data_IF_810213095025
#
_entry.id   IF_810213095025
#
_cell.length_a   1.000
_cell.length_b   1.000
_cell.length_c   1.000
_cell.angle_alpha   90.00
_cell.angle_beta   90.00
_cell.angle_gamma   90.00
#
_symmetry.space_group_name_H-M   'P 1'
#
loop_
_entity.id
_entity.type
_entity.pdbx_description
1 polymer ?
#
# COMPACT_ATOMS: atom_id res chain seq x y z
N UNK A 1 20.89 6.36 10.29
CA UNK A 1 19.44 6.29 9.84
C UNK A 1 18.26 5.19 9.89
N UNK A 2 18.63 4.09 10.12
CA UNK A 2 18.08 3.07 10.44
C UNK A 2 16.99 3.01 12.10
N UNK A 3 17.52 4.06 12.48
CA UNK A 3 16.95 3.97 14.20
C UNK A 3 15.73 5.07 13.91
N UNK A 4 15.78 6.01 13.16
CA UNK A 4 14.99 7.12 13.01
C UNK A 4 14.22 7.00 11.63
N UNK A 5 14.55 6.21 10.48
CA UNK A 5 13.39 5.87 9.45
C UNK A 5 13.11 4.48 9.46
N UNK A 6 13.31 3.59 10.43
CA UNK A 6 13.17 2.42 10.27
C UNK A 6 14.27 1.76 9.35
N UNK A 7 13.84 0.30 9.20
CA UNK A 7 14.63 -0.49 8.01
C UNK A 7 13.71 -0.25 6.88
N UNK A 8 12.54 -0.05 6.46
CA UNK A 8 12.08 0.08 4.98
C UNK A 8 12.81 1.81 4.23
N UNK A 9 12.27 2.16 5.83
CA UNK A 9 12.77 4.07 5.13
C UNK A 9 14.32 4.58 4.83
N UNK A 10 15.14 3.67 5.96
CA UNK A 10 16.57 3.38 5.04
C UNK A 10 17.03 2.77 4.06
N UNK A 11 16.07 1.90 3.93
CA UNK A 11 16.55 1.50 2.44
C UNK A 11 16.49 1.96 1.72
N UNK A 12 15.17 2.35 1.60
CA UNK A 12 14.27 3.46 0.29
C UNK A 12 15.56 4.32 -0.44
N UNK A 13 15.60 5.35 1.03
CA UNK A 13 16.52 6.20 0.94
C UNK A 13 18.25 5.81 0.24
N UNK A 14 18.96 4.95 1.19
CA UNK A 14 19.88 4.22 -0.17
C UNK A 14 19.58 3.70 -1.22
N UNK A 15 18.90 3.40 -1.59
CA UNK A 15 18.35 2.49 -2.99
C UNK A 15 18.17 3.83 -3.84
N UNK A 16 17.29 4.97 -3.10
CA UNK A 16 17.07 6.17 -3.88
C UNK A 16 18.80 6.67 -4.37
N UNK A 17 19.50 6.36 -3.15
CA UNK A 17 20.76 7.23 -3.58
C UNK A 17 22.21 6.54 -4.67
N UNK A 18 21.70 5.37 -4.63
CA UNK A 18 22.28 4.20 -5.13
C UNK A 18 21.79 4.00 -7.04
N UNK A 19 20.84 4.17 -6.87
CA UNK A 19 20.04 3.34 -8.35
C UNK A 19 19.39 4.55 -9.17
N UNK A 20 19.24 5.82 -7.90
CA UNK A 20 18.66 6.87 -8.40
C UNK A 20 17.03 6.66 -8.57
N UNK A 21 16.63 8.12 -8.48
CA UNK A 21 15.31 8.37 -8.13
C UNK A 21 14.17 7.91 -9.64
N UNK A 22 14.92 7.37 -10.71
CA UNK A 22 14.26 6.90 -11.98
C UNK A 22 13.24 5.60 -11.54
N UNK A 23 14.41 4.71 -10.49
CA UNK A 23 14.17 3.52 -10.45
C UNK A 23 13.41 3.30 -8.99
N UNK A 24 13.56 3.91 -7.89
CA UNK A 24 13.13 4.37 -6.66
C UNK A 24 11.50 5.18 -6.85
N UNK A 25 10.60 4.68 -6.52
CA UNK A 25 9.09 5.48 -6.64
C UNK A 25 9.95 6.65 -5.17
N UNK A 26 9.22 8.13 -6.02
CA UNK A 26 9.36 9.19 -4.79
C UNK A 26 8.48 8.93 -3.58
N UNK A 27 9.13 9.58 -2.67
CA UNK A 27 8.18 9.51 -0.89
C UNK A 27 8.70 10.29 -0.08
N UNK A 28 8.48 10.18 0.95
CA UNK A 28 8.81 10.57 2.31
C UNK A 28 8.96 9.44 3.50
N UNK A 29 9.58 9.73 4.52
CA UNK A 29 9.39 9.12 5.51
C UNK A 29 8.84 10.28 6.83
N UNK A 30 8.34 9.57 7.49
CA UNK A 30 7.62 9.88 9.05
C UNK A 30 8.55 9.52 9.64
N UNK A 31 9.19 10.09 10.75
CA UNK A 31 10.01 9.37 11.38
C UNK A 31 9.99 8.31 12.45
N UNK A 32 10.31 7.25 13.27
CA UNK A 32 9.66 6.96 14.47
C UNK A 32 10.00 8.01 16.04
N UNK A 33 10.74 8.68 15.89
CA UNK A 33 10.53 9.99 16.94
C UNK A 33 9.02 10.25 17.04
N UNK A 34 8.68 10.62 15.71
CA UNK A 34 7.40 10.95 15.69
C UNK A 34 6.62 10.49 16.07
N UNK A 35 6.62 8.74 15.91
CA UNK A 35 5.73 7.95 16.63
C UNK A 35 5.98 8.13 18.11
N UNK A 36 6.76 7.95 18.55
CA UNK A 36 7.40 8.10 19.92
C UNK A 36 6.71 8.92 21.09
N UNK A 37 6.87 10.39 20.15
CA UNK A 37 5.97 11.63 20.14
C UNK A 37 4.55 11.48 20.41
N UNK A 38 4.04 11.07 19.34
CA UNK A 38 2.69 10.90 19.65
C UNK A 38 1.91 9.55 20.37
N UNK A 39 2.70 8.38 20.74
CA UNK A 39 2.17 7.58 21.94
C UNK A 39 2.47 8.42 23.46
N UNK A 40 4.10 9.16 23.81
CA UNK A 40 3.85 9.90 25.06
C UNK A 40 3.13 10.90 25.32
N UNK A 41 2.17 11.54 23.72
CA UNK A 41 1.27 12.19 24.20
C UNK A 41 -0.13 12.05 24.13
N UNK A 42 -0.16 10.48 24.82
CA UNK A 42 -2.01 9.81 24.62
C UNK A 42 -2.24 9.85 23.48
N UNK A 43 -1.03 9.29 22.05
CA UNK A 43 -2.18 9.21 20.75
C UNK A 43 -2.69 10.31 20.49
N UNK A 44 -1.80 11.76 20.36
CA UNK A 44 -2.20 12.96 20.03
C UNK A 44 -1.14 13.10 19.78
N UNK A 45 -1.59 13.83 18.13
CA UNK A 45 -0.14 14.37 16.83
C UNK A 45 0.33 15.30 18.03
N UNK A 46 1.71 15.11 17.24
CA UNK A 46 3.05 16.12 17.71
C UNK A 46 2.65 17.51 17.00
N UNK A 47 2.44 18.98 17.86
CA UNK A 47 2.52 19.65 17.39
C UNK A 47 3.78 20.40 15.90
N UNK A 48 3.10 21.21 14.62
CA UNK A 48 3.81 20.58 13.52
C UNK A 48 3.73 19.13 12.70
N UNK A 49 3.44 18.61 12.90
CA UNK A 49 3.83 17.40 12.72
C UNK A 49 2.75 17.29 11.38
N UNK A 50 1.17 17.85 10.50
CA UNK A 50 0.63 18.27 10.22
C UNK A 50 1.16 18.89 8.90
N UNK A 51 1.84 20.41 9.95
CA UNK A 51 2.40 20.89 8.76
C UNK A 51 3.47 20.49 7.73
N UNK A 52 4.36 19.65 8.26
CA UNK A 52 5.95 19.10 7.70
C UNK A 52 4.83 18.13 6.89
N UNK A 53 4.06 17.07 7.30
CA UNK A 53 3.53 16.28 6.18
C UNK A 53 2.64 17.05 4.83
N UNK A 54 2.46 18.24 5.02
CA UNK A 54 1.45 18.92 4.13
C UNK A 54 2.84 19.63 3.17
N UNK A 55 3.94 20.15 3.57
CA UNK A 55 5.69 20.69 2.77
C UNK A 55 6.03 19.40 2.33
N UNK A 56 5.96 17.85 2.80
CA UNK A 56 6.92 16.86 2.22
C UNK A 56 5.81 16.27 0.79
N UNK A 57 4.12 16.34 1.43
CA UNK A 57 3.73 16.15 0.17
C UNK A 57 3.62 17.06 -0.90
N UNK A 58 3.54 18.15 -0.55
CA UNK A 58 3.94 19.16 -1.70
C UNK A 58 4.52 18.92 -2.64
N UNK A 59 6.51 19.05 -2.17
CA UNK A 59 7.06 18.58 -2.47
C UNK A 59 7.40 17.07 -3.17
N UNK A 60 6.08 16.07 -2.89
CA UNK A 60 6.16 14.80 -3.82
C UNK A 60 5.05 15.33 -4.97
N UNK A 61 4.59 16.09 -4.59
CA UNK A 61 3.16 16.21 -6.08
C UNK A 61 3.92 16.98 -7.09
N UNK A 62 5.27 18.38 -6.70
CA UNK A 62 5.86 18.76 -7.76
C UNK A 62 6.82 17.79 -8.30
N UNK A 63 7.30 16.97 -7.39
CA UNK A 63 8.35 15.87 -7.98
C UNK A 63 7.50 14.88 -9.14
N UNK A 64 6.47 14.51 -8.25
CA UNK A 64 5.79 13.48 -9.30
C UNK A 64 5.06 13.94 -10.69
N UNK A 65 5.12 15.72 -10.62
CA UNK A 65 4.21 16.17 -11.94
C UNK A 65 2.63 16.13 -11.54
N UNK A 66 2.11 16.24 -10.31
CA UNK A 66 0.85 14.91 -10.46
C UNK A 66 0.12 15.11 -8.69
N UNK A 67 -1.19 15.51 -8.73
CA UNK A 67 -1.35 16.00 -7.50
C UNK A 67 -2.56 14.55 -6.71
N UNK A 68 -2.49 15.25 -5.77
CA UNK A 68 -3.63 14.23 -5.17
C UNK A 68 -5.18 14.79 -5.25
N UNK A 69 -5.96 13.26 -5.38
CA UNK A 69 -7.33 14.00 -6.29
C UNK A 69 -7.23 15.07 -7.39
N UNK A 70 -6.43 14.83 -8.23
CA UNK A 70 -6.42 15.54 -9.73
C UNK A 70 -7.75 14.30 -10.70
N UNK A 71 -8.70 15.33 -11.14
CA UNK A 71 -9.95 14.41 -11.88
C UNK A 71 -8.99 13.71 -12.71
N UNK A 72 -7.69 13.97 -13.40
CA UNK A 72 -7.63 14.38 -14.80
C UNK A 72 -6.35 12.98 -14.31
N UNK A 73 -5.33 13.24 -13.67
CA UNK A 73 -4.32 12.09 -13.66
C UNK A 73 -3.63 11.75 -12.09
N UNK A 74 -4.45 11.52 -11.56
CA UNK A 74 -4.30 11.81 -9.88
C UNK A 74 -2.74 10.60 -9.37
N UNK A 75 -2.48 11.91 -8.89
CA UNK A 75 -1.09 11.19 -7.46
C UNK A 75 -2.00 10.02 -7.03
N UNK A 76 -1.36 8.59 -6.48
CA UNK A 76 -1.45 7.96 -5.79
C UNK A 76 -0.18 7.68 -4.89
N UNK A 77 -0.40 7.32 -3.86
CA UNK A 77 0.26 6.92 -2.44
C UNK A 77 0.54 5.50 -1.74
N UNK A 78 1.01 5.39 -1.05
CA UNK A 78 1.36 4.15 -0.16
C UNK A 78 1.70 4.55 0.81
N UNK A 79 1.22 4.48 2.44
CA UNK A 79 1.58 4.62 3.21
C UNK A 79 1.80 2.89 3.76
N UNK A 80 3.03 2.60 4.51
CA UNK A 80 3.77 1.33 4.78
C UNK A 80 3.96 2.00 6.08
N UNK A 81 4.10 1.24 7.36
CA UNK A 81 4.90 0.82 8.32
C UNK A 81 6.50 0.35 8.37
N UNK A 82 6.96 0.88 8.68
CA UNK A 82 9.04 0.59 8.86
C UNK A 82 9.27 0.45 10.09
N UNK A 83 9.30 -0.45 11.37
CA UNK A 83 10.64 -0.55 12.15
C UNK A 83 11.64 -0.82 11.71
N UNK A 84 12.23 -0.14 13.06
CA UNK A 84 13.98 -0.58 13.16
C UNK A 84 14.22 -1.75 12.85
N UNK A 85 13.66 -2.77 13.28
CA UNK A 85 13.83 -4.08 12.90
C UNK A 85 12.59 -4.62 12.19
N UNK A 86 12.69 -5.77 11.49
CA UNK A 86 11.88 -6.07 10.55
C UNK A 86 10.48 -7.13 11.57
N UNK A 87 9.28 -6.79 11.23
CA UNK A 87 8.38 -7.51 12.22
C UNK A 87 7.07 -7.73 11.08
N UNK A 88 7.26 -8.78 10.28
CA UNK A 88 6.51 -9.29 9.21
C UNK A 88 5.27 -9.34 9.89
N UNK A 89 4.07 -9.15 8.78
CA UNK A 89 2.55 -9.42 9.04
C UNK A 89 2.09 -8.84 10.34
N UNK A 90 2.98 -7.65 11.20
CA UNK A 90 2.66 -7.01 12.38
C UNK A 90 2.13 -5.99 12.10
N UNK A 91 2.36 -4.75 11.31
CA UNK A 91 2.08 -3.30 11.22
C UNK A 91 1.13 -3.61 9.88
N UNK A 92 0.37 -2.55 9.44
CA UNK A 92 -0.11 -2.44 8.26
C UNK A 92 0.22 -1.43 7.25
N UNK A 93 -0.23 -1.31 6.23
CA UNK A 93 -0.06 -1.02 4.88
C UNK A 93 -0.87 -0.54 4.13
N UNK A 94 -1.27 0.50 4.12
CA UNK A 94 -2.25 1.60 2.98
C UNK A 94 -1.75 1.27 1.13
N UNK A 95 -2.77 1.08 0.21
CA UNK A 95 -1.88 1.03 -0.74
C UNK A 95 -3.15 2.41 -1.80
N UNK A 96 -3.02 2.48 -2.77
CA UNK A 96 -4.01 3.56 -3.61
C UNK A 96 -4.71 4.41 -2.76
N UNK A 97 -3.72 5.03 -1.63
CA UNK A 97 -4.45 6.23 -1.41
C UNK A 97 -4.33 7.50 -1.85
N UNK A 98 -5.52 8.35 -1.92
CA UNK A 98 -6.02 9.33 -3.24
C UNK A 98 -7.05 9.32 -3.67
N UNK A 99 -7.34 8.01 -3.92
CA UNK A 99 -8.70 7.44 -4.39
C UNK A 99 -9.76 8.11 -3.58
N UNK A 100 -10.96 8.86 -5.25
CA UNK A 100 -11.97 9.14 -4.66
C UNK A 100 -12.67 8.88 -5.81
N UNK A 101 -14.28 9.80 -5.78
CA UNK A 101 -14.87 9.71 -7.29
C UNK A 101 -14.76 10.31 -7.72
N UNK A 102 -13.88 11.19 -7.92
CA UNK A 102 -12.95 12.43 -9.19
C UNK A 102 -11.55 11.36 -9.40
N UNK A 103 -11.35 11.41 -8.07
CA UNK A 103 -9.86 10.32 -8.86
C UNK A 103 -9.52 9.23 -9.62
N UNK A 104 -10.97 8.56 -9.42
CA UNK A 104 -10.59 6.81 -9.46
C UNK A 104 -11.45 7.46 -11.56
N UNK A 105 -11.62 8.55 -11.78
CA UNK A 105 -12.14 8.81 -13.27
C UNK A 105 -10.98 9.34 -13.68
N UNK A 106 -10.19 9.68 -13.06
CA UNK A 106 -8.71 10.41 -13.85
C UNK A 106 -8.52 8.99 -13.97
N UNK A 107 -7.61 8.00 -12.94
CA UNK A 107 -7.24 6.97 -13.45
C UNK A 107 -7.69 6.19 -14.40
N UNK A 108 -8.67 5.93 -14.37
CA UNK A 108 -9.29 4.90 -16.03
C UNK A 108 -8.85 5.48 -16.84
N UNK A 109 -9.29 6.93 -17.31
CA UNK A 109 -8.86 7.73 -18.33
C UNK A 109 -7.34 7.42 -18.46
N UNK A 110 -6.06 7.52 -17.77
CA UNK A 110 -4.99 7.68 -18.03
C UNK A 110 -4.55 6.23 -18.11
N UNK A 111 -5.16 4.90 -17.60
CA UNK A 111 -4.64 3.95 -17.43
C UNK A 111 -5.22 3.25 -19.12
N UNK A 112 -6.16 3.71 -19.63
CA UNK A 112 -7.15 3.33 -20.67
C UNK A 112 -8.19 1.99 -20.23
N UNK A 113 -8.21 2.04 -18.34
CA UNK A 113 -8.09 0.18 -18.51
C UNK A 113 -9.66 1.13 -16.49
N UNK A 114 -10.85 1.09 -17.06
CA UNK A 114 -11.72 1.66 -16.44
C UNK A 114 -11.96 0.03 -15.29
N UNK A 115 -11.86 -1.06 -15.83
CA UNK A 115 -12.03 -1.85 -14.41
C UNK A 115 -11.04 -1.88 -13.33
N UNK A 116 -9.91 -1.65 -13.65
CA UNK A 116 -8.23 -1.80 -13.01
C UNK A 116 -8.52 -0.32 -12.10
N UNK A 117 -8.93 0.90 -12.55
CA UNK A 117 -9.36 1.52 -11.60
C UNK A 117 -10.29 1.67 -10.49
N UNK A 118 -11.44 1.25 -10.75
CA UNK A 118 -12.72 0.59 -9.87
C UNK A 118 -11.94 -0.55 -9.13
N UNK A 119 -11.10 -1.43 -9.57
CA UNK A 119 -10.93 -2.26 -8.40
C UNK A 119 -9.93 -2.02 -7.85
N UNK A 120 -8.75 -0.57 -8.32
CA UNK A 120 -8.19 -0.37 -7.26
C UNK A 120 -8.82 0.44 -6.15
N UNK A 121 -10.00 1.32 -6.27
CA UNK A 121 -10.69 1.84 -5.64
C UNK A 121 -11.42 0.75 -4.84
N UNK A 122 -11.85 -0.38 -5.08
CA UNK A 122 -12.71 -1.28 -4.29
C UNK A 122 -11.71 -1.88 -3.31
N UNK A 123 -10.33 -1.88 -3.55
CA UNK A 123 -9.22 -2.40 -2.36
C UNK A 123 -8.49 -1.23 -1.71
N UNK A 124 -8.89 -0.37 -2.21
CA UNK A 124 -8.79 1.43 -1.30
C UNK A 124 -9.63 1.14 -0.32
N UNK A 125 -11.13 0.97 -0.79
CA UNK A 125 -11.95 1.74 0.50
C UNK A 125 -12.06 -0.18 1.62
N UNK A 126 -11.83 -0.72 0.59
CA UNK A 126 -11.29 -2.14 1.57
C UNK A 126 -10.24 -2.23 2.90
N UNK A 127 -9.10 -1.80 2.21
CA UNK A 127 -7.80 -1.86 3.25
C UNK A 127 -7.94 -0.95 3.98
N UNK A 128 -8.45 0.79 3.73
CA UNK A 128 -8.67 1.66 4.32
C UNK A 128 -9.51 1.80 5.43
N UNK A 129 -11.01 0.88 5.20
CA UNK A 129 -11.80 0.87 5.84
C UNK A 129 -11.02 -0.63 7.25
N UNK A 130 -10.54 -1.23 7.05
CA UNK A 130 -10.17 -2.47 7.74
C UNK A 130 -9.10 -2.15 8.46
N UNK A 131 -8.13 -1.37 8.11
CA UNK A 131 -6.60 -0.89 8.67
C UNK A 131 -6.80 0.28 9.27
N UNK A 132 -7.76 1.80 9.17
CA UNK A 132 -8.01 2.94 9.91
C UNK A 132 -8.54 2.57 10.51
N UNK A 133 -9.70 2.07 10.12
CA UNK A 133 -11.19 1.95 10.94
C UNK A 133 -11.59 0.83 11.82
N UNK A 134 -10.84 -0.25 11.55
CA UNK A 134 -11.64 -1.45 12.50
C UNK A 134 -12.15 -1.98 11.73
N UNK A 135 -13.21 -1.82 10.56
CA UNK A 135 -13.81 -2.36 9.76
C UNK A 135 -13.32 -4.13 9.59
N UNK A 136 -14.59 -5.01 10.08
CA UNK A 136 -14.21 -6.54 9.93
C UNK A 136 -14.00 -6.67 8.38
N UNK A 137 -13.05 -7.53 8.32
CA UNK A 137 -12.29 -8.05 6.86
C UNK A 137 -13.75 -9.20 6.93
N UNK A 138 -13.94 -9.77 7.71
CA UNK A 138 -15.02 -11.11 7.48
C UNK A 138 -16.33 -10.10 6.48
N UNK A 139 -16.74 -8.58 6.97
CA UNK A 139 -18.28 -8.47 6.47
C UNK A 139 -17.64 -7.58 5.40
N UNK A 140 -16.58 -7.26 4.58
CA UNK A 140 -16.12 -6.84 3.62
C UNK A 140 -15.72 -8.33 2.44
N UNK A 141 -15.35 -9.53 3.31
CA UNK A 141 -15.31 -10.40 2.16
C UNK A 141 -16.77 -11.26 2.00
N UNK A 142 -17.31 -11.39 2.70
CA UNK A 142 -19.10 -11.64 2.65
C UNK A 142 -19.57 -10.46 1.40
N UNK A 143 -19.66 -9.51 1.34
CA UNK A 143 -20.04 -8.38 0.31
C UNK A 143 -19.33 -9.14 -1.26
N UNK A 144 -18.22 -9.34 -0.88
CA UNK A 144 -17.46 -9.36 -2.09
C UNK A 144 -18.06 -11.00 -2.69
N UNK A 145 -18.39 -11.88 -1.51
CA UNK A 145 -18.94 -13.15 -2.25
C UNK A 145 -20.20 -13.21 -2.69
N UNK A 146 -21.19 -12.49 -1.80
CA UNK A 146 -22.69 -12.01 -2.48
C UNK A 146 -22.25 -11.32 -3.84
N UNK A 147 -21.49 -10.13 -4.15
CA UNK A 147 -21.69 -10.01 -5.80
C UNK A 147 -20.66 -10.88 -6.43
N UNK A 148 -19.77 -11.60 -6.50
CA UNK A 148 -19.40 -12.86 -7.23
C UNK A 148 -20.32 -13.52 -7.31
N UNK A 149 -21.37 -14.30 -6.40
CA UNK A 149 -22.81 -15.14 -6.55
C UNK A 149 -23.74 -14.18 -7.90
N UNK A 150 -23.96 -13.03 -7.79
CA UNK A 150 -24.88 -12.25 -8.24
C UNK A 150 -24.12 -12.33 -9.87
N UNK A 151 -22.95 -12.13 -9.98
CA UNK A 151 -22.29 -12.09 -11.34
C UNK A 151 -22.35 -13.42 -12.01
N UNK A 152 -22.34 -14.28 -11.13
CA UNK A 152 -21.84 -15.44 -11.73
C UNK A 152 -20.22 -15.98 -12.14
N UNK A 153 -19.49 -14.82 -11.21
CA UNK A 153 -18.00 -15.14 -11.21
C UNK A 153 -17.48 -16.28 -10.29
N UNK A 154 -16.09 -17.16 -10.57
CA UNK A 154 -15.52 -17.88 -10.05
C UNK A 154 -14.77 -17.51 -9.07
N UNK A 155 -14.41 -16.43 -9.61
CA UNK A 155 -13.50 -15.52 -8.93
C UNK A 155 -13.24 -14.29 -8.78
N UNK A 156 -12.55 -13.22 -7.84
CA UNK A 156 -12.72 -11.54 -7.95
C UNK A 156 -12.53 -11.45 -9.43
N UNK A 157 -11.23 -11.79 -10.23
CA UNK A 157 -11.02 -11.39 -11.52
C UNK A 157 -12.41 -12.21 -12.86
N UNK A 158 -13.38 -12.32 -12.20
CA UNK A 158 -14.47 -12.34 -12.79
C UNK A 158 -15.27 -11.79 -12.58
N UNK A 159 -15.08 -11.06 -11.95
CA UNK A 159 -16.00 -9.29 -11.65
C UNK A 159 -15.92 -8.11 -12.60
N UNK A 160 -16.82 -7.67 -12.98
CA UNK A 160 -16.89 -6.68 -14.31
C UNK A 160 -17.01 -5.06 -13.62
N UNK A 161 -16.40 -4.15 -14.38
CA UNK A 161 -16.80 -2.96 -13.67
C UNK A 161 -17.79 -2.23 -12.87
N UNK A 162 -19.44 -2.59 -13.30
CA UNK A 162 -20.48 -2.17 -13.00
C UNK A 162 -20.36 -3.22 -11.52
N UNK A 163 -20.04 -4.18 -11.16
CA UNK A 163 -19.84 -5.36 -9.93
C UNK A 163 -19.25 -4.47 -9.21
N UNK A 164 -17.51 -4.30 -9.13
CA UNK A 164 -16.91 -3.28 -8.74
C UNK A 164 -17.47 -2.11 -8.06
N UNK A 165 -18.14 -1.16 -8.84
CA UNK A 165 -18.25 -0.16 -8.58
C UNK A 165 -19.47 0.11 -7.60
N UNK A 166 -20.32 -1.34 -7.61
CA UNK A 166 -21.36 -1.51 -6.54
C UNK A 166 -20.10 -1.84 -5.79
N UNK A 167 -19.29 -2.77 -5.81
CA UNK A 167 -18.86 -2.96 -4.01
C UNK A 167 -18.15 -1.79 -3.46
N UNK A 168 -17.57 -0.83 -4.06
CA UNK A 168 -17.43 0.42 -3.49
C UNK A 168 -17.89 1.40 -2.88
N UNK A 169 -19.70 1.26 -3.66
CA UNK A 169 -20.66 2.13 -2.59
C UNK A 169 -21.27 0.62 -1.39
N UNK A 170 -20.88 -0.38 -1.57
CA UNK A 170 -21.32 -0.85 -0.17
C UNK A 170 -20.88 -0.90 0.85
N UNK A 171 -19.33 -1.18 0.26
CA UNK A 171 -17.73 -0.62 1.28
C UNK A 171 -18.28 0.90 1.87
N UNK A 172 -18.20 1.61 1.27
CA UNK A 172 -18.88 2.96 1.67
C UNK A 172 -19.72 3.04 2.76
N UNK A 173 -21.02 2.53 2.22
CA UNK A 173 -21.81 2.02 3.67
C UNK A 173 -21.86 1.39 4.64
N UNK A 174 -20.79 0.58 4.53
CA UNK A 174 -20.28 -0.42 5.39
C UNK A 174 -19.12 -0.26 6.59
N UNK A 175 -18.51 1.22 6.12
CA UNK A 175 -17.79 2.15 6.67
C UNK A 175 -18.71 2.65 8.19
N UNK A 176 -19.47 3.56 7.15
CA UNK A 176 -20.41 4.42 7.59
C UNK A 176 -21.41 3.81 8.40
N UNK A 177 -21.61 2.52 8.71
CA UNK A 177 -22.42 1.43 9.43
C UNK A 177 -21.49 1.43 10.80
N UNK A 178 -20.54 1.38 10.76
CA UNK A 178 -19.19 0.79 11.75
C UNK A 178 -18.77 2.45 12.43
N UNK A 179 -18.65 2.89 11.66
CA UNK A 179 -17.68 4.41 12.26
C UNK A 179 -18.73 5.12 12.36
N UNK A 180 -19.70 5.11 12.28
CA UNK A 180 -20.74 6.42 11.98
C UNK A 180 -20.36 7.36 11.53
N UNK A 181 -19.25 7.59 10.76
CA UNK A 181 -18.80 8.80 9.47
C UNK A 181 -18.83 8.23 8.34
N UNK A 182 -18.92 8.93 7.60
CA UNK A 182 -18.79 9.02 5.71
C UNK A 182 -17.25 8.55 5.85
N UNK A 183 -16.74 7.70 4.56
CA UNK A 183 -15.76 7.66 4.12
C UNK A 183 -15.09 8.72 3.36
N UNK A 184 -14.02 9.35 3.67
CA UNK A 184 -13.26 10.61 3.89
C UNK A 184 -13.12 10.56 2.11
N UNK A 185 -13.38 11.20 1.69
CA UNK A 185 -12.86 11.58 0.16
C UNK A 185 -12.02 12.29 -0.02
N UNK A 186 -11.29 13.55 1.26
CA UNK A 186 -10.21 14.38 1.11
C UNK A 186 -9.02 13.49 0.84
N UNK A 187 -8.19 13.55 0.19
CA UNK A 187 -6.90 12.96 0.21
C UNK A 187 -5.65 13.20 1.60
N UNK A 188 -6.08 14.64 2.09
CA UNK A 188 -5.18 14.78 3.03
C UNK A 188 -5.67 14.34 4.16
N UNK A 189 -7.11 14.27 4.77
CA UNK A 189 -7.76 13.25 5.68
C UNK A 189 -7.31 11.61 5.57
N UNK A 190 -7.78 11.51 4.32
CA UNK A 190 -7.29 9.97 4.37
C UNK A 190 -6.14 9.61 4.90
N UNK A 191 -4.30 10.23 4.04
CA UNK A 191 -3.02 10.61 4.46
C UNK A 191 -3.15 10.71 5.87
N UNK A 192 -3.75 11.63 7.04
CA UNK A 192 -3.94 11.59 8.22
C UNK A 192 -4.48 10.50 8.81
N UNK A 193 -5.34 10.08 8.89
CA UNK A 193 -5.96 9.12 8.91
C UNK A 193 -4.92 7.63 9.09
N UNK A 194 -4.54 7.30 7.83
CA UNK A 194 -3.23 5.88 7.32
C UNK A 194 -2.31 6.82 8.38
N UNK A 195 -1.65 7.78 8.57
CA UNK A 195 -0.34 7.43 9.60
C UNK A 195 -0.90 7.63 10.81
N UNK A 196 -1.76 8.02 11.31
CA UNK A 196 -2.41 7.49 12.71
C UNK A 196 -2.60 6.07 12.97
N UNK A 197 -3.11 5.59 12.15
CA UNK A 197 -3.14 3.92 12.20
C UNK A 197 -1.95 3.19 11.69
N UNK A 198 -1.16 3.45 11.10
CA UNK A 198 0.23 3.10 11.42
C UNK A 198 0.84 3.56 12.49
N UNK A 199 0.92 4.57 13.52
CA UNK A 199 1.07 4.81 14.77
C UNK A 199 0.41 3.90 15.65
N UNK A 200 -0.57 3.84 15.66
CA UNK A 200 -1.73 2.78 16.31
C UNK A 200 -1.39 1.27 16.34
N UNK A 201 -1.07 1.26 14.85
CA UNK A 201 -0.08 -0.37 14.53
C UNK A 201 0.64 -0.92 15.65
N UNK A 202 1.56 0.06 16.10
CA UNK A 202 2.87 -0.53 17.14
C UNK A 202 2.08 -0.68 18.14
N UNK A 203 1.19 -0.03 18.73
CA UNK A 203 0.07 -0.46 20.24
C UNK A 203 -0.52 -1.40 19.78
N UNK A 204 -0.81 -2.17 18.88
CA UNK A 204 -1.58 -3.61 18.40
C UNK A 204 -1.31 -4.15 19.29
N UNK A 205 -2.27 -5.31 19.92
CA UNK A 205 -2.07 -6.42 20.62
C UNK A 205 -0.88 -7.61 19.77
N UNK A 206 -1.46 -7.87 18.66
CA UNK A 206 0.25 -8.21 17.68
C UNK A 206 0.84 -7.81 17.97
N UNK A 207 1.47 -6.48 17.56
CA UNK A 207 2.56 -6.09 17.48
C UNK A 207 3.48 -5.75 18.89
N UNK A 208 2.65 -5.73 19.97
CA UNK A 208 3.64 -5.83 21.63
C UNK A 208 3.54 -7.14 21.61
N UNK A 209 2.66 -8.68 21.56
CA UNK A 209 3.00 -9.62 21.67
C UNK A 209 4.68 -9.95 20.94
N UNK A 210 4.65 -9.60 19.44
CA UNK A 210 5.60 -10.41 18.57
C UNK A 210 7.16 -9.59 19.63
N UNK A 211 6.92 -8.06 19.73
CA UNK A 211 8.28 -7.68 20.61
C UNK A 211 8.14 -7.90 21.82
N UNK A 212 7.41 -8.47 22.80
CA UNK A 212 7.44 -9.15 23.90
C UNK A 212 8.66 -10.72 23.79
N UNK A 213 8.28 -11.70 22.70
CA UNK A 213 8.62 -12.61 22.15
C UNK A 213 10.20 -12.29 21.52
N UNK A 214 10.45 -11.16 21.19
CA UNK A 214 11.25 -11.10 20.01
C UNK A 214 12.64 -10.07 20.69
N UNK A 215 12.29 -9.28 21.76
CA UNK A 215 13.45 -8.47 22.35
C UNK A 215 13.29 -7.44 22.46
N UNK A 216 12.30 -6.66 21.07
CA UNK A 216 12.01 -5.26 20.63
C UNK A 216 11.16 -4.39 21.68
N UNK A 217 12.56 -3.65 21.97
CA UNK A 217 11.81 -2.09 23.11
C UNK A 217 10.27 -1.66 22.43
N UNK A 218 9.83 -1.49 23.13
CA UNK A 218 8.67 -0.50 22.91
C UNK A 218 8.69 1.51 22.40
N UNK A 219 10.07 1.54 23.11
CA UNK A 219 10.24 3.12 23.06
C UNK A 219 10.83 3.18 21.55
N UNK A 220 10.90 2.03 20.48
CA UNK A 220 11.57 2.39 19.07
C UNK A 220 10.89 2.90 18.47
N UNK A 221 9.19 2.76 18.52
CA UNK A 221 8.40 3.17 17.89
C UNK A 221 8.45 2.48 16.14
N UNK A 222 7.68 3.28 15.17
CA UNK A 222 7.25 2.85 13.76
C UNK A 222 7.64 3.73 12.84
N UNK A 223 8.43 3.94 11.64
CA UNK A 223 8.36 4.68 10.81
C UNK A 223 7.04 4.57 9.93
N UNK A 224 6.48 5.68 8.99
CA UNK A 224 5.39 5.74 8.03
C UNK A 224 6.41 6.18 7.00
N UNK A 225 6.00 5.30 5.75
CA UNK A 225 7.09 5.53 4.32
C UNK A 225 5.30 6.21 3.89
N UNK A 226 5.60 7.19 3.33
CA UNK A 226 4.75 7.57 1.77
C UNK A 226 5.50 7.83 0.66
N UNK A 227 4.55 7.16 0.30
CA UNK A 227 5.36 6.75 -1.41
C UNK A 227 4.36 6.64 -2.55
N UNK A 228 4.90 7.20 -3.73
CA UNK A 228 4.41 6.93 -5.05
C UNK A 228 3.96 5.68 -4.84
N UNK A 229 2.34 5.92 -5.72
CA UNK A 229 2.11 4.46 -6.19
C UNK A 229 2.76 4.01 -7.51
N UNK A 230 3.29 2.82 -7.81
CA UNK A 230 3.85 2.14 -9.03
C UNK A 230 2.87 0.89 -9.62
N UNK A 231 1.81 0.78 -10.88
CA UNK A 231 0.75 0.00 -10.99
C UNK A 231 1.93 -1.62 -11.96
N UNK A 232 1.26 -2.68 -11.22
CA UNK A 232 1.77 -3.78 -11.37
C UNK A 232 0.95 -4.69 -12.71
N UNK A 233 -0.47 -3.74 -11.72
CA UNK A 233 -1.31 -4.30 -12.99
C UNK A 233 -2.61 -3.81 -13.87
N UNK A 234 -1.62 -2.49 -14.51
CA UNK A 234 -2.24 -1.87 -15.57
C UNK A 234 -2.50 -2.97 -16.95
N UNK A 235 -1.38 -3.38 -16.92
CA UNK A 235 -2.42 -4.96 -18.04
C UNK A 235 -1.32 -5.78 -18.35
N UNK A 236 -1.08 -6.05 -19.72
CA UNK A 236 0.05 -7.63 -19.78
C UNK A 236 1.16 -7.57 -19.91
N UNK A 237 1.89 -5.57 -19.74
CA UNK A 237 3.02 -5.12 -19.81
C UNK A 237 3.67 -4.59 -18.59
N UNK A 238 2.95 -4.94 -17.27
CA UNK A 238 3.05 -4.38 -16.20
C UNK A 238 3.24 -5.62 -14.92
N UNK A 239 3.80 -5.77 -14.57
CA UNK A 239 4.28 -6.96 -13.07
C UNK A 239 4.97 -6.06 -11.86
N UNK A 240 4.34 -7.65 -10.75
CA UNK A 240 4.74 -7.12 -9.35
C UNK A 240 6.04 -8.73 -9.50
N UNK A 241 6.41 -8.31 -8.24
CA UNK A 241 7.69 -9.48 -7.90
C UNK A 241 8.01 -9.52 -6.76
N UNK A 242 8.67 -10.48 -6.39
CA UNK A 242 9.58 -10.77 -5.23
C UNK A 242 10.87 -11.56 -5.38
N UNK A 243 12.20 -11.04 -5.55
CA UNK A 243 13.30 -11.73 -5.90
C UNK A 243 14.54 -11.82 -4.71
N UNK A 244 14.98 -12.92 -4.54
CA UNK A 244 16.06 -12.61 -3.66
C UNK A 244 17.73 -13.03 -4.78
N UNK A 245 18.35 -12.16 -4.33
CA UNK A 245 19.75 -12.49 -5.23
C UNK A 245 20.65 -13.79 -5.33
N UNK A 246 19.93 -14.82 -4.74
CA UNK A 246 20.42 -16.39 -4.69
C UNK A 246 19.42 -17.09 -4.31
N UNK A 247 19.29 -18.21 -4.55
CA UNK A 247 18.50 -19.47 -4.43
C UNK A 247 18.07 -19.30 -3.25
N UNK A 248 16.84 -18.94 -2.62
CA UNK A 248 16.22 -19.27 -0.97
C UNK A 248 16.19 -19.98 -0.42
N UNK A 249 16.61 -21.61 -1.31
CA UNK A 249 16.40 -22.74 -0.90
C UNK A 249 17.66 -23.23 -1.01
N UNK A 250 18.51 -23.68 -1.81
CA UNK A 250 19.80 -24.62 -2.03
C UNK A 250 20.93 -22.72 -2.08
N UNK A 251 21.07 -21.78 -1.26
CA UNK A 251 21.70 -20.67 -1.45
C UNK A 251 22.90 -20.35 -2.69
N UNK A 252 22.27 -20.93 -3.81
CA UNK A 252 23.35 -21.21 -5.16
C UNK A 252 23.43 -19.39 -5.61
N UNK A 253 24.43 -19.21 -6.23
CA UNK A 253 24.37 -17.67 -6.77
C UNK A 253 23.32 -17.69 -7.76
N UNK A 254 22.48 -17.91 -8.33
CA UNK A 254 21.66 -17.68 -8.97
C UNK A 254 20.19 -17.03 -8.24
N UNK A 255 20.09 -15.84 -8.78
CA UNK A 255 18.71 -15.19 -8.86
C UNK A 255 17.85 -15.94 -8.86
N UNK A 256 16.37 -15.41 -7.70
CA UNK A 256 15.49 -16.49 -8.00
C UNK A 256 14.37 -15.53 -7.08
N UNK A 257 12.95 -16.28 -7.62
CA UNK A 257 11.91 -15.70 -6.49
C UNK A 257 10.43 -15.58 -7.58
N UNK A 258 9.27 -14.64 -7.70
CA UNK A 258 8.26 -14.66 -7.59
C UNK A 258 7.79 -13.87 -8.76
N UNK A 259 6.74 -13.59 -9.74
CA UNK A 259 6.11 -12.76 -10.36
C UNK A 259 5.08 -12.86 -10.76
N UNK A 260 4.27 -11.93 -10.86
CA UNK A 260 3.12 -12.11 -11.72
C UNK A 260 2.64 -10.87 -12.75
N UNK A 261 1.77 -10.94 -13.76
CA UNK A 261 1.91 -10.16 -14.37
C UNK A 261 0.37 -9.75 -14.45
N UNK A 262 0.14 -8.29 -14.39
CA UNK A 262 -0.82 -7.78 -14.67
C UNK A 262 -1.74 -7.92 -13.10
N UNK A 263 -0.74 -7.81 -11.76
CA UNK A 263 -1.16 -7.78 -10.37
C UNK A 263 -0.40 -6.74 -9.39
N UNK A 264 -0.79 -6.90 -8.49
CA UNK A 264 -0.09 -5.84 -7.26
C UNK A 264 0.70 -6.55 -6.51
N UNK A 265 1.25 -6.11 -5.57
CA UNK A 265 2.21 -6.86 -5.02
C UNK A 265 1.79 -7.77 -3.40
N UNK A 266 0.42 -7.60 -3.23
CA UNK A 266 -0.37 -8.50 -2.74
C UNK A 266 -0.70 -9.29 -3.61
N UNK A 267 -1.03 -9.72 -4.49
CA UNK A 267 -1.80 -11.16 -5.03
C UNK A 267 -0.64 -11.96 -5.37
N UNK A 268 0.75 -11.50 -5.28
CA UNK A 268 1.71 -12.13 -4.96
C UNK A 268 2.10 -12.99 -3.97
N UNK A 269 1.21 -12.09 -2.81
CA UNK A 269 1.78 -12.73 -1.79
C UNK A 269 0.41 -14.08 -0.77
N UNK A 270 -0.55 -12.87 -1.65
CA UNK A 270 -2.01 -13.73 -0.88
C UNK A 270 -2.38 -15.50 -1.15
N UNK A 271 -1.74 -15.77 -2.68
CA UNK A 271 -1.42 -17.01 -2.81
C UNK A 271 -2.66 -17.25 -3.36
N UNK A 272 -3.30 -16.33 -3.80
CA UNK A 272 -5.39 -16.05 -4.20
C UNK A 272 -4.65 -16.50 -6.59
N UNK A 273 -3.42 -16.22 -6.72
CA UNK A 273 -3.31 -16.33 -7.85
C UNK A 273 -2.08 -17.05 -7.69
N UNK A 274 -1.48 -18.50 -8.88
CA UNK A 274 -0.51 -19.04 -8.70
C UNK A 274 0.73 -17.54 -9.20
N UNK A 275 2.06 -17.72 -8.72
CA UNK A 275 2.83 -16.92 -9.45
C UNK A 275 3.90 -17.78 -10.21
N UNK A 276 4.26 -16.96 -11.59
CA UNK A 276 5.22 -17.61 -12.02
C UNK A 276 6.71 -17.54 -11.56
N UNK A 277 7.68 -18.42 -11.92
CA UNK A 277 9.00 -18.15 -11.63
C UNK A 277 9.56 -17.06 -12.28
N UNK A 278 10.74 -16.52 -11.62
CA UNK A 278 11.56 -14.54 -11.82
C UNK A 278 12.31 -15.27 -13.40
N UNK A 279 12.56 -16.39 -13.37
CA UNK A 279 13.25 -16.55 -14.64
C UNK A 279 12.16 -17.13 -16.02
N UNK A 280 11.09 -16.79 -16.10
CA UNK A 280 9.82 -17.03 -17.14
C UNK A 280 10.07 -15.19 -17.17
N UNK A 281 10.13 -14.39 -16.51
CA UNK A 281 9.87 -13.08 -16.62
C UNK A 281 11.05 -12.38 -18.27
N UNK A 282 11.97 -13.41 -18.42
CA UNK A 282 12.95 -13.07 -19.07
C UNK A 282 12.00 -13.20 -20.91
N UNK A 283 11.15 -13.72 -20.84
CA UNK A 283 10.04 -14.14 -21.61
C UNK A 283 9.04 -12.94 -22.24
N UNK A 284 8.65 -12.34 -20.94
CA UNK A 284 7.31 -11.92 -20.79
C UNK A 284 7.70 -10.28 -21.29
N UNK A 285 9.34 -10.19 -20.08
CA UNK A 285 9.32 -8.75 -19.98
C UNK A 285 10.87 -8.49 -20.35
N UNK A 286 11.56 -9.05 -21.45
CA UNK A 286 13.19 -8.94 -21.30
C UNK A 286 13.75 -8.29 -20.87
N UNK A 287 13.37 -6.50 -20.85
CA UNK A 287 13.77 -5.52 -21.12
C UNK A 287 13.79 -5.19 -19.29
N UNK A 288 13.10 -5.21 -18.40
CA UNK A 288 12.51 -5.19 -17.21
C UNK A 288 13.44 -6.42 -16.32
N UNK A 289 13.28 -7.83 -17.10
CA UNK A 289 14.22 -8.59 -16.60
C UNK A 289 15.68 -8.29 -16.73
N UNK A 290 16.13 -8.07 -17.95
CA UNK A 290 17.43 -7.67 -17.86
C UNK A 290 17.81 -6.19 -17.19
N UNK A 291 17.16 -5.24 -16.82
CA UNK A 291 17.59 -4.28 -16.08
C UNK A 291 17.74 -4.70 -14.38
N UNK A 292 17.23 -5.84 -14.13
CA UNK A 292 16.69 -6.23 -12.50
C UNK A 292 17.75 -7.35 -12.66
N UNK A 293 18.38 -7.80 -13.39
CA UNK A 293 19.83 -8.63 -13.06
C UNK A 293 20.97 -7.95 -12.95
#
# INVERSE_FOLDING_TARGET
>A
MRELLGGKGANVAEMTRVLGPERVPAGFTITTEACVAYMEAGRTEPEGLEDEVAAHLAALEERAGRRLDDPDDPLLVSVRSGARESMPGMLDTVLNLGLGDRAVEGLARVTGNERFAWDSYRRFVQMFGNVCRGVPGEDLERAIAERKRQAGAEDDTGLGTEDLKVLVVDFKRLYRERTGEDFPLDPQEQLRQAIRAVFDSWLGDRAVEYRRINGIPDSWGTAVNVQQMVFGNTGERSCSGVAFSRDEITGAPEPSGDFLVNAQGEDVVSGVRTPRDLSEMAEVMPEAHGELL
#
